data_IF_986117671534
#
_entry.id   IF_986117671534
#
_cell.length_a   1.000
_cell.length_b   1.000
_cell.length_c   1.000
_cell.angle_alpha   90.00
_cell.angle_beta   90.00
_cell.angle_gamma   90.00
#
_symmetry.space_group_name_H-M   'P 1'
#
loop_
_entity.id
_entity.type
_entity.pdbx_description
1 polymer ?
#
# COMPACT_ATOMS: atom_id res chain seq x y z
N UNK A 1 20.96 2.25 12.55
CA UNK A 1 20.04 1.43 11.85
C UNK A 1 19.72 0.08 12.66
N UNK A 2 19.10 -0.42 13.56
CA UNK A 2 19.01 -1.32 14.32
C UNK A 2 18.33 -2.75 13.01
N UNK A 3 19.11 -3.73 12.76
CA UNK A 3 18.82 -4.64 11.49
C UNK A 3 16.99 -5.40 11.90
N UNK A 4 16.26 -4.76 11.65
CA UNK A 4 14.73 -5.73 11.81
C UNK A 4 14.72 -7.07 10.96
N UNK A 5 15.48 -7.41 10.22
CA UNK A 5 15.93 -8.60 9.40
C UNK A 5 16.40 -9.94 10.03
N UNK A 6 16.35 -9.80 11.12
CA UNK A 6 17.06 -10.95 11.94
C UNK A 6 16.68 -11.59 12.99
N UNK A 7 15.62 -10.71 13.62
CA UNK A 7 14.85 -11.55 14.54
C UNK A 7 13.48 -12.27 13.94
N UNK A 8 13.18 -13.23 14.51
CA UNK A 8 11.96 -13.86 14.37
C UNK A 8 11.07 -12.54 14.71
N UNK A 9 10.28 -12.39 13.46
CA UNK A 9 8.89 -10.93 13.12
C UNK A 9 8.53 -11.79 14.98
N UNK A 10 8.87 -10.57 15.32
CA UNK A 10 7.93 -10.62 16.83
C UNK A 10 6.62 -9.63 16.44
N UNK A 11 5.46 -9.74 15.81
CA UNK A 11 4.58 -9.20 15.28
C UNK A 11 3.31 -8.83 16.66
N UNK A 12 2.98 -8.06 16.66
CA UNK A 12 1.64 -7.76 17.87
C UNK A 12 0.57 -9.18 17.94
N UNK A 13 0.26 -9.73 17.03
CA UNK A 13 -0.22 -11.05 16.89
C UNK A 13 0.37 -11.93 17.65
N UNK A 14 1.44 -12.30 17.19
CA UNK A 14 2.40 -13.02 17.81
C UNK A 14 2.32 -12.82 19.41
N UNK A 15 2.85 -11.60 20.02
CA UNK A 15 2.82 -11.32 21.41
C UNK A 15 1.40 -11.57 22.29
N UNK A 16 0.10 -10.90 21.66
CA UNK A 16 -1.20 -10.64 21.83
C UNK A 16 -1.65 -12.32 21.88
N UNK A 17 -1.01 -13.15 21.16
CA UNK A 17 -1.24 -14.94 21.42
C UNK A 17 -0.92 -15.39 22.50
N UNK A 18 0.74 -15.59 22.72
CA UNK A 18 1.65 -16.15 23.85
C UNK A 18 0.70 -15.21 25.19
N UNK A 19 0.15 -13.82 25.53
CA UNK A 19 -0.44 -13.48 26.29
C UNK A 19 -1.57 -14.05 26.65
N UNK A 20 -2.36 -14.50 25.44
CA UNK A 20 -3.56 -15.22 25.84
C UNK A 20 -3.43 -16.21 25.93
N UNK A 21 -2.51 -16.90 25.38
CA UNK A 21 -1.92 -18.70 25.88
C UNK A 21 -1.83 -18.76 27.58
N UNK A 22 -1.32 -17.87 27.77
CA UNK A 22 -0.29 -17.89 29.25
C UNK A 22 -1.81 -17.67 29.89
N UNK A 23 -2.98 -16.49 29.94
CA UNK A 23 -3.97 -16.21 30.47
C UNK A 23 -4.66 -17.54 30.59
N UNK A 24 -5.25 -18.14 29.61
CA UNK A 24 -5.62 -19.00 29.44
C UNK A 24 -5.31 -20.44 30.25
N UNK A 25 -3.98 -20.65 30.39
CA UNK A 25 -3.42 -21.33 31.58
C UNK A 25 -3.41 -20.73 32.83
N UNK A 26 -3.65 -19.93 32.84
CA UNK A 26 -4.12 -19.38 34.50
C UNK A 26 -5.63 -19.27 34.63
N UNK A 27 -6.28 -19.19 33.88
CA UNK A 27 -7.66 -18.95 34.46
C UNK A 27 -8.15 -20.29 34.00
N UNK A 28 -7.57 -21.40 33.84
CA UNK A 28 -7.49 -23.04 33.60
C UNK A 28 -7.80 -23.35 35.23
N UNK A 29 -7.26 -22.82 36.16
CA UNK A 29 -7.21 -23.18 37.25
C UNK A 29 -8.47 -22.66 38.65
N UNK A 30 -9.63 -21.74 37.65
CA UNK A 30 -10.29 -21.07 38.13
C UNK A 30 -11.74 -21.44 37.43
N UNK A 31 -11.34 -22.62 36.43
CA UNK A 31 -12.44 -22.91 35.77
C UNK A 31 -12.29 -23.24 34.33
N UNK A 32 -12.50 -24.37 33.52
CA UNK A 32 -12.64 -24.48 32.14
C UNK A 32 -12.75 -23.56 31.46
N UNK A 33 -13.90 -22.73 31.76
CA UNK A 33 -14.79 -22.14 30.81
C UNK A 33 -13.88 -20.77 31.27
N UNK A 34 -13.57 -20.55 32.03
CA UNK A 34 -12.60 -19.15 32.03
C UNK A 34 -11.78 -19.01 31.43
N UNK A 35 -10.83 -20.37 30.48
CA UNK A 35 -10.18 -20.38 29.88
C UNK A 35 -10.45 -19.68 28.48
N UNK A 36 -11.67 -19.82 28.17
CA UNK A 36 -11.94 -19.99 26.75
C UNK A 36 -12.23 -18.36 26.33
N UNK A 37 -12.06 -17.24 27.57
CA UNK A 37 -12.50 -15.47 26.93
C UNK A 37 -11.32 -15.10 26.49
N UNK A 38 -9.54 -15.53 26.83
CA UNK A 38 -8.68 -15.08 26.27
C UNK A 38 -8.39 -15.48 24.93
N UNK A 39 -9.00 -16.64 24.86
CA UNK A 39 -8.29 -17.17 22.98
C UNK A 39 -9.57 -16.81 22.43
N UNK A 40 -10.71 -16.32 22.71
CA UNK A 40 -12.31 -15.60 21.92
C UNK A 40 -11.25 -14.39 21.72
N UNK A 41 -10.95 -13.66 22.48
CA UNK A 41 -10.47 -12.44 22.63
C UNK A 41 -9.30 -12.24 21.11
N UNK A 42 -8.45 -13.34 21.65
CA UNK A 42 -7.49 -13.50 20.16
C UNK A 42 -7.88 -13.70 18.86
N UNK A 43 -9.08 -15.00 19.07
CA UNK A 43 -9.35 -14.98 17.70
C UNK A 43 -10.15 -13.75 16.98
N UNK A 44 -10.94 -13.15 17.75
CA UNK A 44 -11.36 -11.72 17.30
C UNK A 44 -10.76 -10.97 16.96
N UNK A 45 -9.57 -10.62 17.59
CA UNK A 45 -8.48 -9.93 17.23
C UNK A 45 -7.96 -9.72 15.85
N UNK A 46 -7.55 -11.53 15.88
CA UNK A 46 -7.28 -11.90 14.51
C UNK A 46 -7.67 -11.55 13.35
N UNK A 47 -9.29 -11.47 13.49
CA UNK A 47 -10.41 -11.08 12.48
C UNK A 47 -11.14 -9.50 12.25
N UNK A 48 -10.29 -8.82 12.92
CA UNK A 48 -10.64 -7.67 13.09
C UNK A 48 -9.73 -7.06 12.49
N UNK A 49 -8.26 -7.08 13.22
CA UNK A 49 -7.24 -6.71 12.95
C UNK A 49 -7.00 -5.92 11.38
N UNK A 50 -7.31 -7.50 10.43
CA UNK A 50 -7.10 -6.86 8.80
C UNK A 50 -7.84 -6.07 8.15
N UNK A 51 -8.99 -5.44 8.95
CA UNK A 51 -9.44 -4.24 8.45
C UNK A 51 -9.01 -2.77 8.81
N UNK A 52 -8.00 -3.15 9.34
CA UNK A 52 -7.45 -1.70 9.78
C UNK A 52 -5.96 -1.45 9.07
N UNK A 53 -5.88 -0.87 7.71
CA UNK A 53 -4.37 -0.77 7.29
C UNK A 53 -3.75 -0.42 7.97
N UNK A 54 -4.03 0.39 8.89
CA UNK A 54 -2.44 0.83 9.67
C UNK A 54 -1.89 0.14 10.69
N UNK A 55 -2.34 -0.84 11.07
CA UNK A 55 -2.23 -1.72 12.08
C UNK A 55 -0.92 -2.74 12.16
N UNK A 56 -0.90 -2.86 10.92
CA UNK A 56 0.87 -3.97 10.90
C UNK A 56 0.45 -5.22 12.00
N UNK A 57 -0.92 -5.58 12.53
CA UNK A 57 -0.89 -6.62 13.31
C UNK A 57 -0.59 -7.89 12.96
N UNK A 58 0.04 -8.42 11.65
CA UNK A 58 0.46 -9.66 11.21
C UNK A 58 1.80 -9.20 10.79
N UNK A 59 2.33 -8.07 10.67
CA UNK A 59 4.03 -8.08 10.05
C UNK A 59 4.16 -6.38 10.04
N UNK A 60 4.85 -5.92 9.97
CA UNK A 60 5.68 -4.48 9.72
C UNK A 60 5.18 -3.80 8.88
N UNK A 61 4.50 -2.89 8.88
CA UNK A 61 3.11 -2.22 7.87
C UNK A 61 3.98 -0.73 8.13
N UNK A 62 4.06 0.12 6.51
CA UNK A 62 4.57 1.17 6.35
C UNK A 62 3.33 2.00 6.08
N UNK A 63 2.38 2.64 7.15
CA UNK A 63 1.12 3.35 6.77
C UNK A 63 1.29 4.97 6.87
N UNK A 64 3.04 5.46 7.25
CA UNK A 64 3.07 6.80 7.42
C UNK A 64 4.69 6.44 7.33
N UNK A 65 5.15 7.97 6.58
CA UNK A 65 6.45 7.64 6.67
C UNK A 65 6.96 9.06 8.45
N UNK A 66 7.71 9.85 7.74
CA UNK A 66 8.56 10.10 8.97
C UNK A 66 7.63 11.51 9.22
N UNK A 67 7.43 11.97 10.54
CA UNK A 67 6.36 13.20 10.81
C UNK A 67 7.21 14.47 11.13
N UNK A 68 8.52 14.41 10.78
CA UNK A 68 9.18 15.59 11.57
C UNK A 68 9.20 16.48 10.24
N UNK A 69 9.26 16.29 8.99
CA UNK A 69 9.03 16.95 7.87
C UNK A 69 7.84 17.24 7.54
N UNK A 70 7.35 18.41 6.65
CA UNK A 70 5.84 18.60 6.25
C UNK A 70 5.99 18.07 4.59
N UNK A 71 6.22 16.86 4.50
CA UNK A 71 6.13 15.79 3.63
C UNK A 71 5.21 15.26 3.52
N UNK A 72 4.73 15.01 2.05
CA UNK A 72 3.21 13.85 2.29
C UNK A 72 3.75 13.08 1.27
N UNK A 73 3.39 11.90 0.78
CA UNK A 73 3.81 10.58 -0.40
C UNK A 73 2.08 11.14 -1.09
N UNK A 74 2.11 10.93 -2.21
CA UNK A 74 0.98 10.89 -3.38
C UNK A 74 1.32 9.87 -3.93
N UNK A 75 0.04 8.52 -3.59
CA UNK A 75 0.18 7.11 -4.53
C UNK A 75 -1.05 6.88 -4.80
N UNK A 76 -0.79 6.37 -6.00
CA UNK A 76 -1.94 5.66 -6.99
C UNK A 76 -1.74 4.45 -6.93
N UNK A 77 -3.14 3.72 -7.17
CA UNK A 77 -3.40 2.42 -7.26
C UNK A 77 -3.98 1.79 -8.39
N UNK A 78 -3.49 0.44 -8.61
CA UNK A 78 -4.70 -0.28 -9.79
C UNK A 78 -4.11 -0.01 -10.97
N UNK A 79 -3.71 0.93 -11.59
CA UNK A 79 -3.26 1.51 -12.68
C UNK A 79 -1.91 0.42 -13.35
N UNK A 80 -1.52 0.88 -14.44
CA UNK A 80 -1.66 1.76 -15.90
C UNK A 80 -2.90 1.85 -16.70
N UNK A 81 -3.88 2.55 -16.04
CA UNK A 81 -4.77 2.93 -17.21
C UNK A 81 -5.15 4.21 -18.28
N UNK A 82 -5.46 3.71 -19.42
CA UNK A 82 -5.02 4.25 -20.72
C UNK A 82 -5.92 5.63 -20.63
N UNK A 83 -6.96 6.01 -20.05
CA UNK A 83 -7.55 7.26 -20.06
C UNK A 83 -6.81 8.16 -18.62
N UNK A 84 -6.76 7.42 -17.43
CA UNK A 84 -6.90 7.80 -16.16
C UNK A 84 -5.21 8.37 -15.44
N UNK A 85 -4.32 7.19 -16.61
CA UNK A 85 -2.91 7.19 -16.19
C UNK A 85 -1.85 8.56 -16.64
N UNK A 86 -2.81 8.87 -18.06
CA UNK A 86 -1.89 9.52 -18.86
C UNK A 86 -2.47 10.86 -18.17
N UNK A 87 -3.75 11.52 -17.50
CA UNK A 87 -3.77 12.43 -16.89
C UNK A 87 -3.09 12.72 -15.57
N UNK A 88 -3.09 11.78 -14.81
CA UNK A 88 -2.27 11.51 -14.02
C UNK A 88 -1.10 12.37 -13.80
N UNK A 89 -0.56 11.61 -15.00
CA UNK A 89 0.93 12.06 -15.28
C UNK A 89 1.35 13.44 -15.63
N UNK A 90 0.12 14.04 -16.83
CA UNK A 90 -0.15 15.30 -17.12
C UNK A 90 -0.19 16.25 -15.90
N UNK A 91 -0.47 16.37 -15.19
CA UNK A 91 -0.68 16.87 -14.21
C UNK A 91 0.52 16.88 -13.15
N UNK A 92 1.25 15.63 -12.86
CA UNK A 92 2.09 15.55 -12.20
C UNK A 92 3.35 16.18 -12.75
N UNK A 93 3.36 16.22 -14.30
CA UNK A 93 4.49 16.86 -15.01
C UNK A 93 4.35 18.72 -14.85
N UNK A 94 3.21 19.15 -15.28
CA UNK A 94 2.96 20.40 -15.03
C UNK A 94 3.10 20.99 -13.49
N UNK A 95 3.42 20.17 -12.69
CA UNK A 95 3.31 20.47 -11.06
C UNK A 95 5.09 19.94 -10.61
N UNK A 96 5.65 19.70 -11.45
CA UNK A 96 7.29 18.91 -11.16
C UNK A 96 7.04 17.74 -9.68
N UNK A 97 6.10 17.65 -9.42
CA UNK A 97 5.74 16.35 -8.56
C UNK A 97 6.45 14.92 -9.24
N UNK A 98 6.73 14.14 -8.34
CA UNK A 98 7.05 12.66 -8.37
C UNK A 98 6.00 12.12 -7.31
N UNK A 99 5.02 10.75 -8.10
CA UNK A 99 4.43 10.01 -6.73
C UNK A 99 4.71 8.46 -7.22
N UNK A 100 4.44 7.63 -6.63
CA UNK A 100 4.68 6.27 -6.92
C UNK A 100 3.40 5.71 -6.89
N UNK A 101 3.69 5.04 -8.14
CA UNK A 101 2.36 4.12 -8.71
C UNK A 101 2.19 2.52 -8.19
N UNK A 102 1.28 1.81 -7.61
CA UNK A 102 1.24 0.89 -7.15
C UNK A 102 0.71 0.09 -8.43
N UNK A 103 1.53 -0.57 -9.31
CA UNK A 103 0.61 -1.02 -10.67
C UNK A 103 0.09 -2.68 -10.78
N UNK A 104 -0.49 -2.88 -11.05
CA UNK A 104 -0.98 -4.19 -11.22
C UNK A 104 -0.47 -5.00 -12.63
N UNK A 105 -0.33 -6.29 -12.81
CA UNK A 105 0.34 -7.25 -13.52
C UNK A 105 -0.63 -7.01 -14.89
N UNK A 106 -1.80 -7.51 -14.65
CA UNK A 106 -2.73 -7.29 -15.94
C UNK A 106 -2.82 -5.62 -17.00
N UNK A 107 -2.59 -4.93 -15.49
CA UNK A 107 -2.96 -3.82 -16.63
C UNK A 107 -1.03 -3.03 -16.93
N UNK A 108 -0.28 -3.27 -16.42
CA UNK A 108 0.79 -3.24 -17.01
C UNK A 108 0.99 -3.89 -17.83
N UNK A 109 0.69 -5.20 -18.21
CA UNK A 109 1.31 -6.14 -19.89
C UNK A 109 0.20 -5.51 -20.83
N UNK A 110 -1.18 -4.98 -20.32
CA UNK A 110 -2.09 -4.64 -21.55
C UNK A 110 -1.52 -3.36 -22.15
N UNK A 111 -1.12 -2.26 -21.05
CA UNK A 111 -0.04 -0.84 -21.32
C UNK A 111 1.22 -0.43 -21.23
N UNK A 112 1.94 -1.68 -21.67
CA UNK A 112 3.11 -1.38 -21.04
C UNK A 112 4.23 -0.04 -21.78
N UNK A 113 3.63 0.70 -22.65
CA UNK A 113 4.12 1.88 -23.32
C UNK A 113 3.95 3.06 -22.13
N UNK A 114 2.94 2.82 -20.86
CA UNK A 114 2.21 3.86 -19.91
C UNK A 114 3.19 3.66 -18.93
N UNK A 115 3.78 2.08 -18.42
CA UNK A 115 4.80 2.04 -17.70
C UNK A 115 6.01 2.28 -18.06
N UNK A 116 6.57 2.75 -19.40
CA UNK A 116 7.65 2.98 -19.61
C UNK A 116 7.81 4.62 -19.23
N UNK A 117 6.18 5.34 -19.75
CA UNK A 117 5.86 6.42 -19.45
C UNK A 117 6.07 7.15 -17.81
N UNK A 118 5.52 6.16 -16.93
CA UNK A 118 5.86 6.57 -15.74
C UNK A 118 7.17 6.69 -15.09
N UNK A 119 7.82 5.53 -16.02
CA UNK A 119 9.60 5.49 -14.89
C UNK A 119 10.48 6.37 -16.02
N UNK A 120 9.91 6.61 -17.31
CA UNK A 120 10.78 7.98 -17.91
C UNK A 120 10.41 8.95 -17.10
N UNK A 121 8.97 9.72 -16.58
CA UNK A 121 8.94 10.32 -15.84
C UNK A 121 9.55 10.53 -14.41
N UNK A 122 10.27 9.37 -13.80
CA UNK A 122 11.09 9.45 -13.08
C UNK A 122 9.98 9.10 -11.30
N UNK A 123 8.50 8.79 -11.73
CA UNK A 123 8.45 8.24 -10.87
C UNK A 123 8.49 6.89 -10.82
N UNK A 124 7.97 6.58 -9.15
CA UNK A 124 8.57 5.05 -8.74
C UNK A 124 7.25 3.90 -8.93
N UNK A 125 7.79 2.72 -8.71
CA UNK A 125 6.42 1.63 -8.97
C UNK A 125 6.77 0.89 -7.90
N UNK A 126 5.92 0.40 -7.53
CA UNK A 126 5.38 -0.20 -6.19
C UNK A 126 4.75 -1.46 -7.08
N UNK A 127 4.74 -2.67 -6.11
CA UNK A 127 3.70 -3.85 -6.73
C UNK A 127 2.40 -4.02 -5.94
N UNK A 128 1.42 -4.26 -6.97
CA UNK A 128 0.04 -4.26 -6.51
C UNK A 128 -0.90 -5.46 -6.76
N UNK A 129 0.07 -6.55 -6.56
CA UNK A 129 -0.11 -7.97 -6.99
C UNK A 129 -0.48 -8.23 -9.03
N UNK A 130 -0.25 -9.34 -9.62
CA UNK A 130 -0.57 -9.51 -10.62
C UNK A 130 -2.07 -9.18 -11.12
N UNK A 131 -2.69 -10.22 -10.45
CA UNK A 131 -4.53 -9.62 -10.63
C UNK A 131 -5.63 -9.08 -10.27
N UNK A 132 -4.85 -8.14 -9.13
CA UNK A 132 -5.45 -7.36 -8.30
C UNK A 132 -6.65 -8.10 -7.70
N UNK A 133 -7.30 -9.68 -7.19
CA UNK A 133 -7.90 -10.00 -6.32
C UNK A 133 -7.97 -9.78 -5.16
N UNK A 134 -9.18 -9.14 -5.23
CA UNK A 134 -9.82 -8.56 -3.82
C UNK A 134 -10.15 -9.44 -2.73
N UNK A 135 -9.98 -11.14 -2.84
CA UNK A 135 -9.83 -12.28 -1.95
C UNK A 135 -8.41 -12.61 -1.93
N UNK A 136 -7.89 -11.75 -2.57
CA UNK A 136 -6.22 -12.62 -2.29
C UNK A 136 -5.16 -13.05 -0.68
N UNK A 137 -5.85 -11.99 -0.07
CA UNK A 137 -5.11 -12.41 1.36
C UNK A 137 -5.87 -13.82 2.08
N UNK A 138 -7.08 -14.01 1.37
CA UNK A 138 -8.01 -15.50 1.73
C UNK A 138 -7.24 -16.63 1.07
N UNK A 139 -6.58 -16.46 0.02
CA UNK A 139 -5.94 -17.47 -0.90
C UNK A 139 -4.62 -17.97 0.00
N UNK A 140 -4.26 -19.50 -0.78
CA UNK A 140 -3.02 -20.09 -0.12
C UNK A 140 -1.57 -19.74 -0.67
N UNK A 141 -0.59 -19.25 0.50
CA UNK A 141 0.44 -18.73 0.65
C UNK A 141 0.96 -18.94 -1.15
N UNK A 142 0.76 -20.12 -1.50
CA UNK A 142 1.64 -20.71 -3.17
C UNK A 142 0.54 -19.56 -4.00
N UNK A 143 -0.39 -19.24 -4.14
CA UNK A 143 -1.12 -18.11 -4.81
C UNK A 143 -0.59 -16.90 -4.45
N UNK A 144 -0.60 -16.49 -3.15
CA UNK A 144 0.03 -14.91 -3.12
C UNK A 144 1.59 -14.71 -3.44
N UNK A 145 2.02 -15.63 -2.97
CA UNK A 145 3.67 -15.59 -3.56
C UNK A 145 3.75 -15.44 -5.10
N UNK A 146 2.48 -16.55 -5.92
CA UNK A 146 3.08 -16.05 -7.38
C UNK A 146 2.23 -14.67 -7.72
N UNK A 147 1.52 -14.82 -7.30
CA UNK A 147 0.59 -13.11 -7.24
C UNK A 147 1.52 -12.12 -7.25
N UNK A 148 2.66 -12.18 -6.66
CA UNK A 148 4.10 -11.01 -6.23
C UNK A 148 5.08 -11.34 -7.41
N UNK A 149 5.33 -12.57 -7.35
CA UNK A 149 6.56 -13.00 -8.19
C UNK A 149 6.28 -12.50 -9.87
N UNK A 150 4.89 -12.78 -10.43
CA UNK A 150 4.94 -13.05 -11.70
C UNK A 150 4.47 -11.49 -11.95
N UNK A 151 4.29 -10.26 -11.05
CA UNK A 151 4.44 -8.82 -11.22
C UNK A 151 6.02 -8.73 -11.18
N UNK A 152 6.68 -8.96 -9.90
CA UNK A 152 8.11 -8.76 -10.34
C UNK A 152 8.70 -8.92 -11.77
N UNK A 153 8.33 -10.01 -12.36
CA UNK A 153 8.96 -10.86 -13.15
C UNK A 153 8.59 -9.89 -14.96
N UNK A 154 7.37 -9.56 -14.53
CA UNK A 154 6.82 -8.74 -15.45
C UNK A 154 7.38 -7.08 -15.92
N UNK A 155 8.05 -7.09 -14.05
CA UNK A 155 8.59 -5.43 -14.01
C UNK A 155 9.95 -5.50 -14.33
N UNK A 156 10.84 -6.28 -14.20
CA UNK A 156 12.15 -6.94 -14.55
C UNK A 156 12.71 -6.56 -16.06
N UNK A 157 11.46 -7.04 -17.20
CA UNK A 157 11.63 -6.71 -18.56
C UNK A 157 11.24 -4.80 -18.47
N UNK A 158 10.84 -4.29 -17.67
CA UNK A 158 11.56 -3.07 -17.98
C UNK A 158 12.58 -2.48 -16.91
N UNK A 159 12.97 -3.32 -16.62
CA UNK A 159 14.81 -2.64 -16.04
C UNK A 159 14.37 -2.05 -14.56
N UNK A 160 13.22 -2.61 -14.25
CA UNK A 160 12.78 -2.08 -12.31
C UNK A 160 12.63 -3.45 -11.59
N UNK A 161 13.01 -3.55 -10.40
CA UNK A 161 12.42 -4.50 -9.24
C UNK A 161 11.99 -2.94 -8.08
N UNK A 162 10.15 -3.40 -8.29
CA UNK A 162 9.74 -3.33 -6.88
C UNK A 162 10.15 -3.37 -5.75
N UNK A 163 10.64 -3.13 -4.62
CA UNK A 163 10.99 -3.15 -3.40
C UNK A 163 9.56 -2.86 -2.05
N UNK A 164 8.88 -2.22 -2.41
CA UNK A 164 7.65 -2.12 -1.89
C UNK A 164 6.28 -2.57 -2.56
N UNK A 165 5.50 -3.60 -1.67
CA UNK A 165 4.10 -4.18 -2.29
C UNK A 165 3.25 -3.45 -1.13
N UNK A 166 1.95 -3.25 -2.01
CA UNK A 166 0.82 -3.16 -1.20
C UNK A 166 -0.25 -3.81 -1.41
N UNK A 167 -1.09 -4.46 -0.30
CA UNK A 167 -2.19 -5.74 -0.48
C UNK A 167 -3.36 -4.97 -1.31
N UNK A 168 -3.92 -5.71 -2.05
CA UNK A 168 -5.17 -5.60 -2.55
C UNK A 168 -5.87 -5.38 -1.50
N UNK A 169 -6.82 -3.96 -1.92
CA UNK A 169 -8.19 -3.81 -0.59
C UNK A 169 -7.09 -2.99 0.58
N UNK A 170 -6.64 -3.36 0.48
CA UNK A 170 -5.01 -2.69 1.76
C UNK A 170 -5.46 -3.81 3.11
N UNK A 171 -6.01 -5.22 3.16
CA UNK A 171 -6.23 -5.74 3.89
C UNK A 171 -4.40 -6.85 3.89
N UNK A 172 -4.02 -7.34 5.51
CA UNK A 172 -2.68 -7.42 5.57
C UNK A 172 -3.49 -9.50 6.22
N UNK A 173 -2.03 -10.25 5.87
CA UNK A 173 -2.58 -11.79 6.78
C UNK A 173 -1.27 -11.93 7.20
N UNK A 174 -1.40 -13.00 8.49
CA UNK A 174 -0.38 -13.83 8.93
C UNK A 174 0.50 -14.21 7.68
N UNK A 175 0.62 -14.75 6.45
CA UNK A 175 1.53 -15.24 5.59
C UNK A 175 2.19 -14.26 4.70
N UNK A 176 1.63 -13.21 4.97
CA UNK A 176 2.10 -12.08 3.88
C UNK A 176 3.78 -11.78 4.49
N UNK A 177 4.18 -11.67 5.62
CA UNK A 177 5.24 -11.13 6.03
C UNK A 177 6.42 -12.38 5.63
N UNK A 178 6.30 -13.51 5.90
CA UNK A 178 7.35 -14.08 5.43
C UNK A 178 7.31 -14.20 4.51
N UNK A 179 6.57 -14.27 3.26
CA UNK A 179 6.45 -14.51 1.78
C UNK A 179 7.29 -13.17 1.34
N UNK A 180 6.96 -11.67 1.70
CA UNK A 180 7.57 -11.22 1.53
C UNK A 180 8.99 -10.68 2.06
N UNK A 181 9.38 -10.96 3.13
CA UNK A 181 10.83 -10.87 3.88
C UNK A 181 11.12 -11.96 2.94
N UNK A 182 11.18 -13.24 2.35
CA UNK A 182 11.90 -13.90 1.37
C UNK A 182 11.98 -12.88 -0.35
N UNK A 183 11.47 -12.12 -0.09
CA UNK A 183 11.86 -11.10 -1.31
C UNK A 183 12.58 -9.97 -1.22
N UNK A 184 12.70 -9.59 0.00
CA UNK A 184 12.82 -8.26 0.48
C UNK A 184 12.06 -6.76 0.55
N UNK A 185 11.17 -7.23 0.18
CA UNK A 185 10.04 -6.08 -0.02
C UNK A 185 9.72 -5.68 1.51
N UNK A 186 8.63 -4.53 1.61
CA UNK A 186 8.64 -3.98 2.44
C UNK A 186 6.83 -3.61 2.03
N UNK A 187 5.86 -3.66 3.15
CA UNK A 187 4.36 -4.00 3.12
C UNK A 187 4.21 -2.39 3.13
N UNK A 188 3.91 -1.25 2.17
CA UNK A 188 3.19 -0.46 2.15
C UNK A 188 2.00 0.09 2.13
N UNK A 189 0.76 0.44 3.18
CA UNK A 189 -0.12 0.90 2.95
C UNK A 189 -0.41 2.16 2.74
N UNK A 190 -1.45 2.71 3.23
CA UNK A 190 -1.75 4.34 3.38
C UNK A 190 -2.49 5.01 4.47
N UNK A 191 -2.37 5.93 5.24
CA UNK A 191 -2.87 6.64 6.43
C UNK A 191 -3.99 7.65 6.06
N UNK A 192 -4.03 8.19 4.67
CA UNK A 192 -5.08 9.08 4.29
C UNK A 192 -5.80 8.93 3.14
N UNK A 193 -6.92 7.89 3.84
CA UNK A 193 -7.65 7.98 1.73
C UNK A 193 -9.30 8.66 2.26
N UNK A 194 -9.95 8.60 0.95
CA UNK A 194 -10.91 9.21 0.53
C UNK A 194 -12.28 8.19 0.72
N UNK A 195 -12.03 7.03 0.40
CA UNK A 195 -12.94 6.01 -0.04
C UNK A 195 -13.82 5.84 -1.09
N UNK A 196 -12.73 6.76 -2.16
CA UNK A 196 -13.38 6.77 -3.48
C UNK A 196 -14.01 5.07 -4.01
N UNK A 197 -12.82 4.55 -3.81
CA UNK A 197 -13.58 2.67 -4.30
C UNK A 197 -12.94 2.68 -5.14
N UNK A 198 -11.87 2.27 -5.98
CA UNK A 198 -11.32 2.72 -7.05
C UNK A 198 -12.21 3.63 -8.28
N UNK A 199 -12.29 5.15 -7.47
CA UNK A 199 -12.85 6.00 -8.26
C UNK A 199 -14.55 5.44 -8.51
N UNK A 200 -14.79 4.57 -7.80
CA UNK A 200 -16.64 4.80 -8.26
C UNK A 200 -16.73 6.14 -7.19
N UNK A 201 -16.29 6.47 -6.69
CA UNK A 201 -16.57 7.82 -5.77
C UNK A 201 -15.95 8.80 -5.57
N UNK A 202 -16.09 9.89 -6.31
CA UNK A 202 -14.82 10.44 -6.78
C UNK A 202 -15.44 12.14 -5.94
N UNK A 203 -16.68 12.34 -5.83
CA UNK A 203 -17.09 13.71 -5.53
C UNK A 203 -16.27 14.04 -3.79
N UNK A 204 -15.88 15.26 -3.58
CA UNK A 204 -15.42 15.39 -2.60
C UNK A 204 -14.20 14.57 -2.48
N UNK A 205 -13.48 13.92 -3.02
CA UNK A 205 -12.07 13.22 -2.84
C UNK A 205 -11.13 14.27 -1.91
N UNK A 206 -10.86 15.25 -2.84
CA UNK A 206 -9.70 16.45 -2.46
C UNK A 206 -10.29 16.79 -0.57
N UNK A 207 -11.26 17.02 -0.67
CA UNK A 207 -12.00 17.48 0.73
C UNK A 207 -11.70 16.04 2.06
N UNK A 208 -12.08 15.24 1.41
CA UNK A 208 -11.83 14.28 2.50
C UNK A 208 -10.31 13.74 2.93
N UNK A 209 -9.33 14.17 1.99
CA UNK A 209 -7.75 13.63 2.28
C UNK A 209 -7.25 14.85 2.87
N UNK A 210 -7.84 16.17 2.45
CA UNK A 210 -7.29 17.30 3.09
C UNK A 210 -7.90 17.28 4.10
N UNK A 211 -8.89 16.79 4.77
CA UNK A 211 -8.94 16.71 6.03
C UNK A 211 -8.14 16.10 7.17
N UNK A 212 -7.76 14.96 6.60
CA UNK A 212 -7.15 14.05 7.32
C UNK A 212 -5.05 13.77 7.11
N UNK A 213 -4.76 14.64 6.19
CA UNK A 213 -3.49 14.86 5.76
C UNK A 213 -2.70 15.96 6.72
N UNK A 214 -1.49 14.93 7.06
CA UNK A 214 -0.44 15.87 8.42
C UNK A 214 0.99 15.19 7.64
N UNK A 215 1.90 15.45 8.73
CA UNK A 215 3.12 15.11 8.24
C UNK A 215 3.31 13.60 7.97
N UNK A 216 3.99 13.48 7.45
CA UNK A 216 4.64 11.87 6.76
C UNK A 216 3.23 11.20 6.00
N UNK A 217 2.40 11.66 6.08
CA UNK A 217 0.98 11.24 5.19
C UNK A 217 1.16 10.57 3.85
N UNK A 218 0.56 9.42 3.79
CA UNK A 218 1.02 8.34 2.40
C UNK A 218 -0.65 8.48 2.23
N UNK A 219 -0.52 9.32 1.29
CA UNK A 219 -1.87 9.49 0.69
C UNK A 219 -2.60 8.41 -0.59
N UNK A 220 -3.52 7.48 -0.47
CA UNK A 220 -4.16 6.96 -1.56
C UNK A 220 -5.40 7.54 -2.53
N UNK A 221 -4.78 7.73 -3.99
CA UNK A 221 -6.04 7.59 -5.39
C UNK A 221 -5.63 6.31 -5.74
N UNK A 222 -6.90 6.26 -6.82
CA UNK A 222 -6.97 5.51 -7.45
C UNK A 222 -6.28 6.06 -9.13
N UNK A 223 -5.83 5.23 -10.25
CA UNK A 223 -5.54 5.81 -11.48
C UNK A 223 -6.32 4.85 -12.86
N UNK A 224 -7.26 4.38 -12.42
CA UNK A 224 -8.12 3.33 -12.95
C UNK A 224 -8.92 3.65 -13.44
N UNK A 225 -9.50 3.78 -14.62
CA UNK A 225 -11.06 3.75 -14.70
C UNK A 225 -11.96 2.84 -14.39
N UNK A 226 -12.93 2.96 -13.29
CA UNK A 226 -14.07 2.19 -13.06
C UNK A 226 -14.47 1.93 -13.77
N UNK A 227 -15.72 2.29 -14.92
CA UNK A 227 -16.85 2.50 -16.14
C UNK A 227 -16.49 3.58 -16.89
N UNK A 228 -16.76 2.81 -18.22
CA UNK A 228 -17.36 3.77 -19.07
C UNK A 228 -18.17 5.10 -18.52
N UNK A 229 -18.86 5.34 -17.11
CA UNK A 229 -19.48 6.38 -16.89
C UNK A 229 -18.00 7.00 -15.84
N UNK A 230 -17.47 6.71 -15.49
CA UNK A 230 -16.42 7.66 -14.54
C UNK A 230 -16.26 8.80 -15.31
N UNK A 231 -16.32 9.91 -14.12
CA UNK A 231 -16.33 11.57 -14.46
C UNK A 231 -14.59 11.33 -14.47
N UNK A 232 -14.60 11.39 -15.51
CA UNK A 232 -12.49 11.74 -16.14
C UNK A 232 -12.59 13.61 -15.46
N UNK A 233 -13.06 14.35 -16.15
CA UNK A 233 -12.80 15.99 -15.29
C UNK A 233 -13.12 15.90 -14.42
N UNK A 234 -14.13 15.29 -13.59
CA UNK A 234 -14.09 15.79 -12.43
C UNK A 234 -12.76 14.81 -11.26
N UNK A 235 -12.57 13.58 -11.71
CA UNK A 235 -11.45 13.24 -11.37
C UNK A 235 -10.10 14.11 -10.94
N UNK A 236 -9.90 14.81 -12.27
CA UNK A 236 -8.46 15.79 -12.79
C UNK A 236 -8.96 16.99 -11.72
N UNK A 237 -9.84 17.31 -11.67
CA UNK A 237 -10.18 18.46 -10.83
C UNK A 237 -10.59 18.45 -9.22
N UNK A 238 -10.36 17.25 -8.89
CA UNK A 238 -10.49 16.65 -7.41
C UNK A 238 -8.85 16.40 -7.31
N UNK A 239 -7.93 15.98 -8.19
CA UNK A 239 -6.73 15.90 -7.87
C UNK A 239 -5.51 17.17 -8.22
N UNK A 240 -6.18 18.11 -8.98
CA UNK A 240 -5.30 19.25 -8.76
C UNK A 240 -5.85 20.33 -7.32
N UNK A 241 -6.98 20.45 -7.37
CA UNK A 241 -7.92 20.41 -5.83
C UNK A 241 -7.05 19.99 -4.64
N UNK A 242 -6.65 18.88 -4.62
CA UNK A 242 -5.92 18.34 -3.55
C UNK A 242 -4.57 18.48 -3.63
N UNK A 243 -4.17 18.69 -4.45
CA UNK A 243 -2.09 19.52 -4.88
C UNK A 243 -1.80 20.57 -4.45
N UNK A 244 -3.63 21.41 -4.66
CA UNK A 244 -3.32 23.16 -4.34
C UNK A 244 -3.55 22.77 -2.42
N UNK A 245 -4.79 22.42 -2.33
CA UNK A 245 -4.76 21.97 -0.82
C UNK A 245 -3.55 22.06 -0.12
N UNK A 246 -2.85 20.25 -0.46
CA UNK A 246 -1.33 20.24 0.13
C UNK A 246 -0.98 21.25 0.38
N UNK A 247 -0.50 22.26 -1.00
CA UNK A 247 0.59 23.80 -1.08
C UNK A 247 -0.13 24.64 0.09
N UNK A 248 -1.37 24.62 0.00
CA UNK A 248 -2.14 25.96 0.94
C UNK A 248 -1.86 25.34 2.41
N UNK A 249 -1.58 24.35 3.30
CA UNK A 249 -1.40 23.71 4.12
C UNK A 249 0.14 23.78 4.52
N UNK A 250 1.06 23.73 3.60
CA UNK A 250 2.59 23.66 4.10
C UNK A 250 2.75 22.41 3.58
N UNK A 251 2.77 21.93 2.95
CA UNK A 251 2.94 20.36 2.78
C UNK A 251 3.40 20.68 1.48
N UNK A 252 4.38 19.64 1.39
CA UNK A 252 4.83 19.15 -0.16
C UNK A 252 4.83 17.75 -0.20
N UNK A 253 4.39 17.75 -1.63
CA UNK A 253 4.22 16.05 -2.50
C UNK A 253 6.02 15.89 -2.65
N UNK A 254 6.29 14.76 -2.04
CA UNK A 254 7.79 14.21 -1.90
C UNK A 254 7.29 12.78 -2.53
N UNK A 255 8.85 12.02 -3.46
CA UNK A 255 8.71 10.90 -3.60
C UNK A 255 8.54 9.88 -2.33
N UNK A 256 7.65 8.85 -2.14
CA UNK A 256 7.58 7.74 -1.24
C UNK A 256 8.85 7.76 -0.09
N UNK A 257 9.66 7.15 -1.57
CA UNK A 257 11.32 6.71 -0.61
C UNK A 257 11.94 7.96 0.24
N UNK A 258 11.59 9.29 0.14
CA UNK A 258 12.17 9.70 0.75
C UNK A 258 11.08 10.32 2.07
N UNK A 259 10.18 10.46 1.95
CA UNK A 259 8.76 9.72 2.84
C UNK A 259 8.60 9.26 3.92
N UNK A 260 9.00 7.85 3.28
CA UNK A 260 9.49 6.86 4.49
C UNK A 260 10.80 6.14 4.80
N UNK A 261 11.59 6.88 3.98
CA UNK A 261 13.43 6.60 4.25
C UNK A 261 13.77 5.98 4.23
N UNK A 262 13.11 4.93 2.90
CA UNK A 262 14.23 4.02 2.38
C UNK A 262 13.25 3.59 0.79
N UNK A 263 13.91 2.89 -0.09
CA UNK A 263 14.24 2.65 -1.24
C UNK A 263 12.91 2.15 -1.11
N UNK A 264 12.20 2.58 -2.36
CA UNK A 264 11.03 1.82 -3.23
C UNK A 264 10.63 1.12 -4.30
N UNK A 265 12.29 1.10 -5.44
CA UNK A 265 12.33 0.89 -6.48
C UNK A 265 13.85 0.47 -6.92
N UNK A 266 14.10 -0.33 -7.48
CA UNK A 266 15.91 -0.51 -7.50
C UNK A 266 15.62 -0.18 -9.48
N UNK A 267 16.61 0.16 -10.05
CA UNK A 267 16.94 -0.13 -11.11
C UNK A 267 17.63 -1.23 -11.65
N UNK A 268 17.36 -2.39 -12.47
CA UNK A 268 17.80 -3.60 -12.32
C UNK A 268 19.23 -3.63 -14.02
N UNK A 269 18.98 -2.69 -14.42
CA UNK A 269 20.03 -2.39 -15.47
C UNK A 269 21.30 -1.99 -15.11
N UNK A 270 21.92 -1.94 -13.56
CA UNK A 270 23.05 -1.86 -13.06
C UNK A 270 24.03 -3.13 -12.42
N UNK A 271 23.13 -4.29 -13.29
CA UNK A 271 24.21 -5.56 -12.89
C UNK A 271 24.32 -6.22 -14.12
N UNK A 272 25.23 -5.56 -14.94
CA UNK A 272 25.37 -6.14 -16.37
C UNK A 272 26.87 -5.94 -16.71
#
# INVERSE_FOLDING_TARGET
MKNLFSRLLITPALLTGMGALTAAAVLLFLGPLWSCIPLILYIVSCTVAPFFPRWGYFLPLISRGDSTRRLVALTFDDGPDPVMTPLALSILRQRGIKATFFVTGRQTVKHPDLLQEIIKDGHTVGNHSYDHDVLLMFRSSRRLAQEIDRLQEALSSFGICPLVFRPPVGITNPRLGPILHQRKMSCVNFDCRAFDCGNRRIKGLSGKLLKKVRMGSILLIHDIRYSEKTDVNLWSSELERLLDGIDERGYKVAPLQEVIGRPVMESVLSVA
#
